data_IF_538006546737
#
_entry.id   IF_538006546737
#
_cell.length_a   1.000
_cell.length_b   1.000
_cell.length_c   1.000
_cell.angle_alpha   90.00
_cell.angle_beta   90.00
_cell.angle_gamma   90.00
#
_symmetry.space_group_name_H-M   'P 1'
#
loop_
_entity.id
_entity.type
_entity.pdbx_description
1 polymer ?
#
# COMPACT_ATOMS: atom_id res chain seq x y z
N UNK A 1 -9.60 14.39 25.99
CA UNK A 1 -8.58 13.62 25.23
C UNK A 1 -7.94 14.12 24.20
N UNK A 2 -6.51 14.47 24.34
CA UNK A 2 -5.96 14.58 22.96
C UNK A 2 -6.60 14.06 21.63
N UNK A 3 -6.88 14.02 20.82
CA UNK A 3 -7.22 13.58 19.74
C UNK A 3 -5.74 13.18 19.18
N UNK A 4 -5.50 12.16 18.85
CA UNK A 4 -4.17 11.23 18.27
C UNK A 4 -4.31 12.23 16.51
N UNK A 5 -2.96 12.62 16.17
CA UNK A 5 -3.05 13.27 15.06
C UNK A 5 -2.88 12.35 13.77
N UNK A 6 -2.71 12.73 12.56
CA UNK A 6 -2.70 11.35 11.81
C UNK A 6 -1.00 11.00 11.54
N UNK A 7 -0.06 12.08 12.23
CA UNK A 7 1.58 11.87 11.78
C UNK A 7 1.86 10.85 12.95
N UNK A 8 1.21 10.99 14.41
CA UNK A 8 1.31 9.73 15.17
C UNK A 8 1.17 8.39 14.92
N UNK A 9 -0.58 8.43 14.45
CA UNK A 9 -0.74 7.15 13.75
C UNK A 9 0.24 7.02 12.84
N UNK A 10 0.20 7.18 11.36
CA UNK A 10 1.69 6.88 10.71
C UNK A 10 2.93 6.21 11.09
N UNK A 11 3.51 7.09 12.23
CA UNK A 11 4.38 6.44 13.28
C UNK A 11 4.12 5.18 14.10
N UNK A 12 3.25 5.32 14.26
CA UNK A 12 2.61 4.33 15.29
C UNK A 12 2.83 2.84 14.19
N UNK A 13 1.79 2.92 13.42
CA UNK A 13 1.82 1.87 12.31
C UNK A 13 3.23 1.51 12.29
N UNK A 14 3.66 2.56 11.54
CA UNK A 14 5.29 1.80 10.99
C UNK A 14 6.06 1.59 11.88
N UNK A 15 6.17 2.07 13.00
CA UNK A 15 6.78 1.45 14.51
C UNK A 15 6.22 -0.32 14.45
N UNK A 16 5.40 -0.64 14.83
CA UNK A 16 5.06 -2.21 14.47
C UNK A 16 5.07 -2.61 13.11
N UNK A 17 4.91 -2.10 12.28
CA UNK A 17 5.24 -2.73 10.96
C UNK A 17 6.83 -3.46 11.01
N UNK A 18 7.41 -2.32 11.97
CA UNK A 18 9.08 -2.58 11.64
C UNK A 18 9.66 -3.54 12.56
N UNK A 19 8.70 -3.72 13.54
CA UNK A 19 8.65 -5.07 14.65
C UNK A 19 8.00 -6.52 14.04
N UNK A 20 7.32 -6.22 12.90
CA UNK A 20 6.93 -7.50 12.53
C UNK A 20 5.70 -7.91 12.92
N UNK A 21 4.80 -7.03 13.43
CA UNK A 21 3.54 -6.84 14.50
C UNK A 21 2.60 -6.22 13.81
N UNK A 22 2.24 -7.43 12.33
CA UNK A 22 1.38 -6.72 11.45
C UNK A 22 0.11 -7.04 11.77
N UNK A 23 -0.13 -8.59 12.51
CA UNK A 23 -1.30 -8.21 13.49
C UNK A 23 -2.12 -7.72 14.11
N UNK A 24 -1.20 -7.05 15.09
CA UNK A 24 -1.75 -5.99 15.82
C UNK A 24 -2.28 -4.70 14.60
N UNK A 25 -1.87 -4.19 13.14
CA UNK A 25 -2.44 -3.65 12.53
C UNK A 25 -3.19 -3.85 11.80
N UNK A 26 -3.25 -5.21 11.40
CA UNK A 26 -4.72 -6.21 10.69
C UNK A 26 -5.78 -5.68 11.91
N UNK A 27 -5.69 -5.78 13.06
CA UNK A 27 -6.33 -5.55 13.85
C UNK A 27 -7.22 -4.04 14.10
N UNK A 28 -6.19 -3.02 13.86
CA UNK A 28 -6.71 -1.66 13.85
C UNK A 28 -7.46 -1.63 12.91
N UNK A 29 -6.55 -1.86 11.05
CA UNK A 29 -7.27 -1.80 9.86
C UNK A 29 -8.99 -2.34 10.40
N UNK A 30 -8.93 -3.65 11.12
CA UNK A 30 -10.47 -4.15 11.17
C UNK A 30 -11.27 -3.33 11.93
N UNK A 31 -10.72 -2.88 13.12
CA UNK A 31 -11.75 -1.56 14.02
C UNK A 31 -11.94 -0.73 13.17
N UNK A 32 -11.16 0.32 12.19
CA UNK A 32 -11.70 1.36 11.95
C UNK A 32 -11.04 1.34 10.70
N UNK A 33 -11.87 1.19 9.54
CA UNK A 33 -11.35 1.59 8.12
C UNK A 33 -10.63 3.09 7.66
N UNK A 34 -10.89 3.82 7.96
CA UNK A 34 -10.48 5.14 8.15
C UNK A 34 -9.23 4.86 8.07
N UNK A 35 -8.01 4.20 8.28
CA UNK A 35 -6.68 4.20 8.39
C UNK A 35 -5.78 3.44 6.97
N UNK A 36 -7.06 2.80 6.18
CA UNK A 36 -6.31 3.31 4.45
C UNK A 36 -6.71 4.39 4.08
N UNK A 37 -6.61 5.71 4.59
CA UNK A 37 -6.23 6.70 3.79
C UNK A 37 -4.77 6.47 4.27
N UNK A 38 -4.23 6.32 5.06
CA UNK A 38 -2.56 6.61 5.37
C UNK A 38 -1.49 5.89 4.82
N UNK A 39 -2.26 4.58 3.90
CA UNK A 39 -1.49 3.50 3.44
C UNK A 39 -0.36 4.78 2.72
N UNK A 40 -0.73 5.28 1.92
CA UNK A 40 0.26 6.35 0.82
C UNK A 40 1.60 7.23 2.29
N UNK A 41 0.89 7.43 3.20
CA UNK A 41 2.23 8.31 4.24
C UNK A 41 2.86 7.18 4.63
N UNK A 42 2.52 5.73 5.10
CA UNK A 42 3.17 4.92 5.77
C UNK A 42 4.21 4.26 4.94
N UNK A 43 3.69 4.44 3.45
CA UNK A 43 4.52 3.67 2.45
C UNK A 43 6.24 4.70 2.49
N UNK A 44 5.82 5.57 2.09
CA UNK A 44 6.59 6.97 2.46
C UNK A 44 7.80 6.71 3.24
N UNK A 45 7.44 5.36 4.60
CA UNK A 45 8.74 5.38 5.05
C UNK A 45 9.85 4.74 4.82
N UNK A 46 11.03 5.90 5.17
CA UNK A 46 12.68 5.21 4.93
C UNK A 46 13.19 3.75 5.17
N UNK A 47 12.53 3.08 6.19
CA UNK A 47 12.86 2.03 6.39
C UNK A 47 12.15 1.04 5.54
N UNK A 48 12.86 -0.32 5.25
CA UNK A 48 12.97 -1.46 4.12
C UNK A 48 11.59 -2.07 4.58
N UNK A 49 11.92 -2.63 6.26
CA UNK A 49 10.89 -3.34 7.46
C UNK A 49 9.46 -3.03 7.07
N UNK A 50 9.10 -1.57 7.12
CA UNK A 50 7.75 -0.75 7.23
C UNK A 50 7.22 -0.98 5.67
N UNK A 51 7.85 -1.11 4.55
CA UNK A 51 7.23 -1.46 3.54
C UNK A 51 7.35 -2.67 3.18
N UNK A 52 8.19 -3.60 3.50
CA UNK A 52 7.71 -5.34 3.64
C UNK A 52 6.10 -5.61 4.04
N UNK A 53 6.45 -4.69 5.43
CA UNK A 53 5.17 -4.92 6.53
C UNK A 53 4.07 -4.70 5.97
N UNK A 54 3.97 -3.79 4.85
CA UNK A 54 2.72 -3.24 4.35
C UNK A 54 2.19 -3.80 3.02
N UNK A 55 3.13 -4.97 3.10
CA UNK A 55 2.97 -5.76 1.34
C UNK A 55 2.43 -7.25 2.42
N UNK A 56 2.95 -7.22 3.62
CA UNK A 56 2.52 -8.29 4.04
C UNK A 56 0.96 -8.33 4.82
N UNK A 57 1.02 -7.01 5.15
CA UNK A 57 -0.55 -6.49 5.78
C UNK A 57 -1.40 -6.44 4.62
N UNK A 58 -1.18 -6.16 3.17
CA UNK A 58 -2.36 -5.88 2.38
C UNK A 58 -2.57 -7.65 1.74
N UNK A 59 -1.37 -8.38 1.71
CA UNK A 59 -1.80 -9.41 1.52
C UNK A 59 -2.69 -10.17 2.61
N UNK A 60 -2.54 -9.85 3.83
CA UNK A 60 -3.51 -10.14 4.80
C UNK A 60 -5.44 -9.87 4.85
N UNK A 61 -4.89 -7.88 4.20
CA UNK A 61 -6.44 -7.46 4.51
C UNK A 61 -6.84 -8.16 3.11
N UNK A 62 -6.59 -7.67 1.91
CA UNK A 62 -6.75 -8.78 1.12
C UNK A 62 -7.41 -9.94 1.24
N UNK A 63 -7.09 -11.34 1.80
CA UNK A 63 -7.81 -12.33 1.98
C UNK A 63 -8.71 -11.94 3.28
N UNK A 64 -8.69 -11.60 3.92
CA UNK A 64 -9.82 -11.38 4.79
C UNK A 64 -10.66 -10.19 4.75
N UNK A 65 -10.54 -9.15 4.01
CA UNK A 65 -11.49 -8.06 4.13
C UNK A 65 -11.31 -7.29 2.49
N UNK A 66 -11.56 -8.05 1.67
CA UNK A 66 -11.18 -7.52 0.00
C UNK A 66 -12.44 -6.28 -0.66
N UNK A 67 -13.08 -6.22 0.08
CA UNK A 67 -14.13 -5.10 -0.21
C UNK A 67 -13.61 -3.61 0.41
N UNK A 68 -12.67 -3.78 1.11
CA UNK A 68 -11.96 -2.68 2.32
C UNK A 68 -11.01 -2.23 1.48
N UNK A 69 -9.71 -3.18 1.16
CA UNK A 69 -9.08 -2.66 0.79
C UNK A 69 -8.81 -1.36 -0.27
N UNK A 70 -9.95 -1.56 -1.12
CA UNK A 70 -9.91 -0.16 -2.15
C UNK A 70 -9.81 0.94 -1.48
N UNK A 71 -10.35 0.85 -0.46
CA UNK A 71 -10.41 2.34 0.11
C UNK A 71 -8.74 3.42 0.26
N UNK A 72 -7.92 2.24 0.25
CA UNK A 72 -6.68 2.41 0.32
C UNK A 72 -6.08 3.22 -1.01
N UNK A 73 -6.92 3.16 -2.27
CA UNK A 73 -6.47 3.38 -3.33
C UNK A 73 -6.41 5.12 -3.62
N UNK A 74 -6.86 5.55 -3.05
CA UNK A 74 -7.40 7.27 -3.03
C UNK A 74 -5.90 7.79 -2.20
N UNK A 75 -5.32 7.04 -1.60
CA UNK A 75 -4.01 7.59 -0.96
C UNK A 75 -2.89 6.59 -1.71
N UNK A 76 -3.31 6.12 -2.64
CA UNK A 76 -1.85 5.32 -3.07
C UNK A 76 -1.65 5.25 -4.78
N UNK A 77 -2.72 6.47 -4.96
CA UNK A 77 -3.16 6.62 -6.27
C UNK A 77 -2.25 7.93 -6.74
N UNK A 78 -2.04 8.58 -5.91
CA UNK A 78 -1.02 9.93 -6.21
C UNK A 78 0.75 9.81 -5.62
N UNK A 79 0.95 8.21 -5.49
CA UNK A 79 2.20 7.70 -5.63
C UNK A 79 2.99 7.33 -6.93
N UNK A 80 1.61 6.70 -7.47
CA UNK A 80 2.07 6.45 -8.86
C UNK A 80 2.46 7.77 -10.06
N UNK A 81 2.90 8.59 -9.69
CA UNK A 81 3.19 9.94 -10.32
C UNK A 81 4.58 10.68 -9.30
N UNK A 82 4.89 9.57 -8.50
CA UNK A 82 5.94 10.81 -7.69
C UNK A 82 7.42 10.90 -8.24
N UNK A 83 8.08 11.24 -8.45
CA UNK A 83 9.78 11.61 -8.97
C UNK A 83 10.44 10.65 -8.36
N UNK A 84 10.34 9.96 -7.52
CA UNK A 84 10.83 8.87 -7.29
C UNK A 84 10.50 7.85 -7.73
N UNK A 85 11.15 6.77 -8.37
CA UNK A 85 11.01 5.55 -9.27
C UNK A 85 10.65 4.15 -8.10
N UNK A 86 11.46 4.35 -6.84
CA UNK A 86 11.05 3.28 -5.93
C UNK A 86 9.52 3.82 -5.31
N UNK A 87 9.24 4.77 -4.99
CA UNK A 87 8.34 5.33 -4.46
C UNK A 87 6.96 4.98 -5.67
N UNK A 88 7.16 5.18 -6.70
CA UNK A 88 6.23 4.84 -7.61
C UNK A 88 6.14 2.86 -7.86
N UNK A 89 7.11 2.50 -7.70
CA UNK A 89 7.37 0.88 -7.47
C UNK A 89 6.50 0.59 -6.16
N UNK A 90 6.61 0.67 -5.33
CA UNK A 90 5.92 0.22 -3.96
C UNK A 90 4.71 0.62 -4.02
N UNK A 91 3.54 1.34 -4.59
CA UNK A 91 2.80 1.87 -5.11
C UNK A 91 1.46 1.20 -5.90
N UNK A 92 2.82 0.45 -7.00
CA UNK A 92 2.48 -0.36 -7.97
C UNK A 92 2.41 -1.82 -7.36
N UNK A 93 3.28 -2.10 -6.51
CA UNK A 93 2.95 -3.40 -5.42
C UNK A 93 2.02 -3.12 -4.87
N UNK A 94 1.64 -2.40 -3.81
CA UNK A 94 0.58 -2.35 -2.92
C UNK A 94 -0.80 -2.56 -3.76
N UNK A 95 -1.02 -1.63 -4.88
CA UNK A 95 -2.20 -1.79 -5.54
C UNK A 95 -2.40 -3.04 -6.67
N UNK A 96 -0.98 -3.70 -6.54
CA UNK A 96 -1.27 -4.94 -7.32
C UNK A 96 -1.84 -6.01 -6.35
N UNK A 97 -1.42 -6.38 -4.95
CA UNK A 97 -1.95 -6.87 -4.30
C UNK A 97 -3.45 -7.08 -3.71
N UNK A 98 -4.21 -5.39 -4.01
CA UNK A 98 -5.12 -4.93 -3.65
C UNK A 98 -5.89 -5.70 -4.47
N UNK A 99 -5.64 -5.65 -6.51
CA UNK A 99 -5.63 -6.32 -7.30
C UNK A 99 -7.45 -6.10 -7.61
N UNK A 100 -8.34 -5.09 -7.83
CA UNK A 100 -9.39 -5.04 -7.94
C UNK A 100 -9.47 -3.90 -9.12
N UNK A 101 -10.71 -4.15 -9.71
CA UNK A 101 -10.97 -3.38 -11.45
C UNK A 101 -10.12 -1.99 -10.95
N UNK A 102 -10.48 -1.20 -9.64
CA UNK A 102 -10.33 0.37 -10.12
C UNK A 102 -8.41 0.27 -9.80
N UNK A 103 -7.96 -0.71 -9.24
CA UNK A 103 -6.55 -0.84 -9.04
C UNK A 103 -5.66 -1.09 -10.42
N UNK A 104 -6.39 -1.81 -10.48
CA UNK A 104 -5.82 -2.73 -12.21
C UNK A 104 -5.82 -1.19 -13.42
N UNK A 105 -6.83 -0.78 -13.53
CA UNK A 105 -7.09 0.75 -14.28
C UNK A 105 -6.41 1.43 -13.90
N UNK A 106 -5.31 2.08 -12.46
CA UNK A 106 -3.94 2.66 -12.58
C UNK A 106 -3.00 2.23 -13.13
N UNK A 107 -3.05 0.61 -12.94
CA UNK A 107 -1.70 0.34 -13.15
C UNK A 107 -1.27 -0.08 -14.74
N UNK A 108 -2.54 0.10 -15.33
CA UNK A 108 -2.18 -0.23 -16.99
C UNK A 108 -1.18 0.55 -17.75
N UNK A 109 -1.27 2.17 -17.20
CA UNK A 109 -0.48 3.28 -17.69
C UNK A 109 1.24 2.99 -17.38
N UNK A 110 1.72 2.49 -16.15
CA UNK A 110 2.93 2.15 -15.55
C UNK A 110 3.59 0.96 -16.58
N UNK A 111 3.06 0.11 -17.17
CA UNK A 111 3.53 -1.07 -18.05
C UNK A 111 4.23 -0.16 -18.87
N UNK A 112 4.54 1.01 -19.48
CA UNK A 112 5.23 2.20 -20.04
C UNK A 112 6.38 3.09 -18.89
N UNK A 113 6.53 3.19 -17.68
CA UNK A 113 6.88 3.75 -17.57
C UNK A 113 8.46 3.72 -17.42
N UNK A 114 9.68 5.09 -17.33
CA UNK A 114 10.56 5.40 -17.50
C UNK A 114 11.22 4.86 -16.99
N UNK A 115 11.24 4.29 -15.99
CA UNK A 115 11.56 3.25 -14.84
C UNK A 115 11.22 1.85 -15.16
N UNK A 116 12.51 1.04 -15.68
CA UNK A 116 12.36 -0.25 -15.95
C UNK A 116 11.80 -1.48 -15.15
N UNK A 117 12.00 -0.61 -13.94
CA UNK A 117 11.99 -1.75 -12.58
C UNK A 117 10.28 -1.66 -12.44
N UNK A 118 9.95 -0.29 -12.13
CA UNK A 118 8.54 -0.10 -12.30
C UNK A 118 7.55 -0.65 -13.26
N UNK A 119 8.27 -0.45 -14.35
CA UNK A 119 7.74 -0.98 -15.31
C UNK A 119 7.45 -2.50 -15.19
N UNK A 120 8.60 -3.33 -14.86
CA UNK A 120 8.65 -4.73 -14.50
C UNK A 120 7.40 -4.99 -14.06
N UNK A 121 7.57 -4.51 -12.25
CA UNK A 121 6.38 -4.62 -10.85
C UNK A 121 5.06 -4.35 -11.53
N UNK A 122 4.73 -3.71 -12.79
CA UNK A 122 3.43 -3.04 -13.66
C UNK A 122 2.87 -4.54 -14.32
N UNK A 123 3.83 -4.91 -14.85
CA UNK A 123 3.32 -6.28 -15.99
C UNK A 123 2.63 -7.60 -14.85
N UNK A 124 3.92 -7.69 -14.31
CA UNK A 124 3.81 -8.85 -13.10
C UNK A 124 2.50 -8.77 -12.52
N UNK A 125 2.17 -7.67 -12.01
CA UNK A 125 0.99 -7.58 -10.99
C UNK A 125 -0.39 -7.86 -12.53
N UNK A 126 -0.24 -7.20 -13.80
CA UNK A 126 -1.41 -7.13 -14.53
C UNK A 126 -1.57 -8.49 -15.00
N UNK A 127 -0.28 -9.67 -14.85
CA UNK A 127 -0.03 -10.67 -15.73
C UNK A 127 -0.64 -11.83 -15.09
N UNK A 128 -1.08 -12.13 -13.46
CA UNK A 128 -1.86 -12.52 -12.66
C UNK A 128 -3.26 -13.02 -13.33
N UNK A 129 -3.61 -12.71 -14.78
CA UNK A 129 -4.87 -13.06 -15.13
C UNK A 129 -5.07 -14.92 -15.51
N UNK A 130 -4.41 -15.80 -14.98
CA UNK A 130 -4.68 -17.02 -15.29
C UNK A 130 -5.62 -18.01 -14.15
#
# INVERSE_FOLDING_TARGET
MADITDAELVKTIADFLEMGHVENIIAMFRQDPDYYRLSGDILRDERFAVRMGMAVLFEELQAIRPQEVELAISSLSPLLSDKDPFIRGEAVNILGLINTDPARKLLHPLVNDPDPQVAEIARDCLEDEQ
#
